data_IF_900682756456
#
_entry.id   IF_900682756456
#
_cell.length_a   1.000
_cell.length_b   1.000
_cell.length_c   1.000
_cell.angle_alpha   90.00
_cell.angle_beta   90.00
_cell.angle_gamma   90.00
#
_symmetry.space_group_name_H-M   'P 1'
#
loop_
_entity.id
_entity.type
_entity.pdbx_description
1 polymer ?
#
# COMPACT_ATOMS: atom_id res chain seq x y z
N UNK A 1 -4.43 -6.76 -16.49
CA UNK A 1 -3.43 -6.70 -15.01
C UNK A 1 -2.83 -6.09 -15.16
N UNK A 2 -1.28 -5.78 -15.99
CA UNK A 2 -0.17 -4.85 -16.15
C UNK A 2 -0.46 -3.69 -16.43
N UNK A 3 -1.50 -3.18 -17.14
CA UNK A 3 -1.69 -1.82 -17.35
C UNK A 3 -2.52 -1.14 -16.24
N UNK A 4 -3.10 -1.95 -15.47
CA UNK A 4 -3.67 -1.07 -14.55
C UNK A 4 -3.37 -0.88 -13.41
N UNK A 5 -2.14 -1.69 -13.03
CA UNK A 5 -0.63 -1.65 -12.14
C UNK A 5 -0.22 -0.67 -12.49
N UNK A 6 0.26 -0.59 -13.67
CA UNK A 6 1.63 0.57 -14.36
C UNK A 6 0.50 1.88 -14.05
N UNK A 7 -0.45 2.37 -14.63
CA UNK A 7 -1.82 3.03 -14.15
C UNK A 7 -1.45 3.72 -12.95
N UNK A 8 -1.71 2.70 -11.59
CA UNK A 8 -2.44 3.25 -10.55
C UNK A 8 -0.90 3.85 -10.12
N UNK A 9 0.01 3.16 -10.35
CA UNK A 9 1.61 3.93 -9.57
C UNK A 9 2.28 5.00 -10.69
N UNK A 10 1.83 5.21 -11.60
CA UNK A 10 2.48 6.07 -12.43
C UNK A 10 1.46 6.92 -13.26
N UNK A 11 0.51 6.70 -13.46
CA UNK A 11 -0.04 8.01 -14.23
C UNK A 11 -0.40 9.38 -13.84
N UNK A 12 0.21 10.40 -14.50
CA UNK A 12 0.40 11.78 -14.59
C UNK A 12 -1.08 12.23 -14.17
N UNK A 13 -2.18 11.84 -14.03
CA UNK A 13 -3.31 11.79 -13.70
C UNK A 13 -4.02 10.92 -12.40
N UNK A 14 -3.82 11.62 -11.38
CA UNK A 14 -4.33 11.34 -9.98
C UNK A 14 -5.43 10.55 -9.92
N UNK A 15 -6.92 11.55 -10.37
CA UNK A 15 -7.81 10.87 -10.48
C UNK A 15 -7.98 9.23 -11.45
N UNK A 16 -7.48 9.33 -12.22
CA UNK A 16 -7.33 7.95 -13.05
C UNK A 16 -6.69 7.17 -11.99
N UNK A 17 -5.50 7.21 -11.49
CA UNK A 17 -4.47 6.44 -10.57
C UNK A 17 -5.76 5.40 -9.20
N UNK A 18 -6.20 6.68 -8.97
CA UNK A 18 -7.59 6.81 -7.81
C UNK A 18 -8.27 5.75 -8.33
N UNK A 19 -9.01 5.55 -9.58
CA UNK A 19 -9.91 4.85 -10.20
C UNK A 19 -9.22 3.33 -10.06
N UNK A 20 -8.27 3.21 -10.28
CA UNK A 20 -7.41 1.77 -10.98
C UNK A 20 -6.98 1.39 -9.39
N UNK A 21 -6.67 2.36 -7.85
CA UNK A 21 -6.69 1.70 -6.87
C UNK A 21 -8.15 1.06 -6.87
N UNK A 22 -9.32 1.82 -6.67
CA UNK A 22 -10.28 1.28 -6.12
C UNK A 22 -10.98 0.02 -7.47
N UNK A 23 -10.50 0.03 -8.37
CA UNK A 23 -10.88 -1.53 -9.20
C UNK A 23 -9.92 -2.51 -8.73
N UNK A 24 -8.84 -2.24 -8.01
CA UNK A 24 -7.94 -3.27 -7.19
C UNK A 24 -8.73 -3.90 -5.90
N UNK A 25 -9.38 -2.77 -5.26
CA UNK A 25 -9.80 -2.63 -4.13
C UNK A 25 -11.18 -3.90 -4.53
N UNK A 26 -12.02 -3.40 -5.53
CA UNK A 26 -13.11 -4.02 -5.95
C UNK A 26 -12.52 -5.69 -5.94
N UNK A 27 -11.52 -5.58 -6.81
CA UNK A 27 -11.17 -7.21 -7.10
C UNK A 27 -10.75 -8.20 -5.98
N UNK A 28 -10.24 -7.48 -5.32
CA UNK A 28 -9.72 -8.25 -3.94
C UNK A 28 -10.51 -8.69 -3.33
N UNK A 29 -11.84 -7.56 -3.15
CA UNK A 29 -13.17 -7.97 -2.16
C UNK A 29 -13.95 -9.41 -3.03
N UNK A 30 -13.56 -8.98 -4.22
CA UNK A 30 -14.79 -10.24 -5.44
C UNK A 30 -14.25 -11.34 -5.12
N UNK A 31 -12.85 -11.58 -5.90
CA UNK A 31 -12.04 -12.83 -5.76
C UNK A 31 -11.29 -13.49 -5.30
N UNK A 32 -11.08 -13.02 -3.80
CA UNK A 32 -10.55 -13.23 -2.39
C UNK A 32 -11.63 -13.80 -1.60
N UNK A 33 -12.07 -14.91 -1.11
CA UNK A 33 -12.89 -15.17 0.08
C UNK A 33 -12.14 -15.22 1.30
N UNK A 34 -12.84 -14.58 2.73
CA UNK A 34 -12.40 -14.79 3.74
C UNK A 34 -11.76 -15.90 4.56
N UNK A 35 -12.62 -17.04 4.37
CA UNK A 35 -12.97 -18.50 4.90
C UNK A 35 -12.57 -19.83 4.20
N UNK A 36 -12.10 -19.86 2.74
CA UNK A 36 -11.83 -21.18 2.00
C UNK A 36 -9.91 -20.63 1.26
N UNK A 37 -9.52 -19.76 1.76
CA UNK A 37 -8.30 -19.72 0.53
C UNK A 37 -8.43 -19.74 -0.59
N UNK A 38 -9.64 -20.03 -1.25
CA UNK A 38 -10.13 -20.06 -2.46
C UNK A 38 -9.66 -18.51 -2.99
N UNK A 39 -8.94 -18.34 -4.04
CA UNK A 39 -9.02 -17.04 -4.84
C UNK A 39 -9.86 -17.77 -6.25
N UNK A 40 -10.58 -16.66 -6.90
CA UNK A 40 -11.55 -17.38 -7.87
C UNK A 40 -10.60 -17.48 -9.38
N UNK A 41 -9.37 -16.61 -9.56
CA UNK A 41 -8.26 -16.26 -9.90
C UNK A 41 -7.05 -17.09 -9.65
N UNK A 42 -6.77 -17.97 -10.31
CA UNK A 42 -5.10 -18.50 -9.62
C UNK A 42 -4.31 -17.12 -10.11
N UNK A 43 -3.31 -17.34 -8.72
CA UNK A 43 -2.41 -16.64 -8.85
C UNK A 43 -2.39 -15.19 -8.29
N UNK A 44 -3.75 -14.75 -8.30
CA UNK A 44 -4.17 -13.07 -8.10
C UNK A 44 -3.91 -12.72 -6.84
N UNK A 45 -3.87 -13.61 -5.84
CA UNK A 45 -3.14 -13.07 -3.91
C UNK A 45 -1.70 -12.83 -4.21
N UNK A 46 -1.22 -14.13 -4.84
CA UNK A 46 0.82 -13.52 -4.97
C UNK A 46 0.39 -12.08 -5.91
N UNK A 47 0.00 -12.17 -6.86
CA UNK A 47 0.17 -10.84 -7.59
C UNK A 47 -0.46 -9.18 -6.96
N UNK A 48 -1.51 -9.52 -5.87
CA UNK A 48 -1.87 -8.59 -5.40
C UNK A 48 -0.83 -7.92 -4.08
N UNK A 49 -0.22 -9.30 -3.18
CA UNK A 49 0.90 -9.04 -2.14
C UNK A 49 2.04 -8.40 -2.67
N UNK A 50 2.43 -10.04 -3.42
CA UNK A 50 3.94 -9.38 -3.61
C UNK A 50 4.15 -8.42 -5.08
N UNK A 51 3.06 -7.76 -5.85
CA UNK A 51 3.12 -6.84 -6.90
C UNK A 51 2.58 -5.56 -6.67
N UNK A 52 1.14 -5.81 -6.12
CA UNK A 52 0.17 -4.33 -6.62
C UNK A 52 0.53 -3.67 -5.14
N UNK A 53 0.77 -4.42 -3.89
CA UNK A 53 1.00 -4.07 -2.59
C UNK A 53 2.40 -3.28 -2.50
N UNK A 54 3.41 -3.78 -2.88
CA UNK A 54 4.93 -3.20 -3.05
C UNK A 54 4.91 -2.29 -4.15
N UNK A 55 4.23 -2.20 -5.13
CA UNK A 55 4.82 -0.93 -6.32
C UNK A 55 3.84 -0.23 -6.21
N UNK A 56 2.43 0.49 -5.78
CA UNK A 56 1.50 0.82 -5.88
C UNK A 56 1.30 1.35 -4.81
N UNK A 57 1.30 0.51 -3.05
CA UNK A 57 0.83 0.79 -1.69
C UNK A 57 2.10 1.54 -1.13
N UNK A 58 3.50 1.03 -1.57
CA UNK A 58 5.05 1.39 -0.79
C UNK A 58 5.74 2.48 -1.89
N UNK A 59 5.72 1.90 -3.57
CA UNK A 59 6.98 2.69 -3.88
C UNK A 59 6.09 3.91 -4.71
N UNK A 60 5.17 3.54 -5.20
CA UNK A 60 4.54 4.90 -5.38
C UNK A 60 4.31 6.55 -4.90
N UNK A 61 4.31 5.61 -3.41
CA UNK A 61 3.64 6.66 -1.98
C UNK A 61 5.19 6.89 -1.87
N UNK A 62 6.42 6.79 -1.65
CA UNK A 62 7.87 6.70 -1.71
C UNK A 62 7.93 7.77 -2.48
N UNK A 63 7.44 7.37 -3.81
CA UNK A 63 8.33 8.62 -4.51
C UNK A 63 7.96 9.92 -4.94
N UNK A 64 9.10 10.97 -5.23
CA UNK A 64 8.77 12.26 -5.17
C UNK A 64 7.97 12.91 -5.76
N UNK A 65 7.01 12.61 -6.61
CA UNK A 65 6.00 12.84 -7.28
C UNK A 65 4.87 12.85 -6.60
N UNK A 66 4.64 11.83 -5.16
CA UNK A 66 3.86 11.46 -4.59
C UNK A 66 3.39 12.75 -3.30
N UNK A 67 2.77 13.94 -3.72
CA UNK A 67 3.01 15.36 -3.17
C UNK A 67 1.99 14.95 -1.76
N UNK A 68 2.22 15.31 -0.69
CA UNK A 68 1.44 15.08 0.49
C UNK A 68 0.90 16.39 0.66
N UNK A 69 1.08 17.66 0.00
CA UNK A 69 -0.02 18.90 0.06
C UNK A 69 -1.21 19.24 -0.54
N UNK A 70 -1.00 18.32 -1.87
CA UNK A 70 -1.79 18.34 -2.89
C UNK A 70 -3.23 17.41 -2.48
N UNK A 71 -4.62 17.68 -3.09
CA UNK A 71 -5.65 17.43 -2.65
C UNK A 71 -6.21 16.31 -3.13
N UNK A 72 -5.98 15.95 -4.23
CA UNK A 72 -5.77 15.09 -5.15
C UNK A 72 -4.97 13.92 -4.93
N UNK A 73 -3.54 14.10 -4.59
CA UNK A 73 -2.90 12.99 -3.85
C UNK A 73 -3.45 12.44 -2.48
N UNK A 74 -3.85 13.50 -1.37
CA UNK A 74 -4.37 13.02 -0.20
C UNK A 74 -5.77 11.79 -1.01
N UNK A 75 -6.50 12.18 -1.61
CA UNK A 75 -7.58 11.03 -1.91
C UNK A 75 -7.07 10.19 -2.29
N UNK A 76 -5.84 9.94 -3.53
CA UNK A 76 -5.73 8.74 -3.82
C UNK A 76 -4.73 7.92 -2.57
N UNK A 77 -4.18 8.66 -1.59
CA UNK A 77 -3.70 8.13 -0.67
C UNK A 77 -4.68 7.36 0.18
N UNK A 78 -5.81 8.10 0.95
CA UNK A 78 -6.80 7.37 1.59
C UNK A 78 -7.31 5.80 0.74
N UNK A 79 -7.52 5.96 -0.58
CA UNK A 79 -7.60 4.60 -1.30
C UNK A 79 -6.40 3.54 -1.27
N UNK A 80 -5.37 3.89 -1.02
CA UNK A 80 -3.97 3.32 -1.07
C UNK A 80 -4.11 2.64 0.90
N UNK A 81 -4.04 3.60 1.76
CA UNK A 81 -4.58 3.32 2.81
C UNK A 81 -5.70 2.13 2.71
N UNK A 82 -7.09 2.28 2.34
CA UNK A 82 -8.15 1.54 2.51
C UNK A 82 -7.76 -0.04 1.62
N UNK A 83 -6.74 0.51 0.45
CA UNK A 83 -6.23 -1.13 0.00
C UNK A 83 -5.49 -2.29 0.93
N UNK A 84 -4.61 -1.64 1.46
CA UNK A 84 -4.16 -2.18 2.66
C UNK A 84 -4.62 -2.87 3.72
N UNK A 85 -6.08 -2.15 3.86
CA UNK A 85 -6.78 -2.45 5.09
C UNK A 85 -7.71 -3.76 4.60
N UNK A 86 -7.85 -3.20 2.93
CA UNK A 86 -8.85 -4.60 2.76
C UNK A 86 -7.28 -6.07 2.10
N UNK A 87 -6.56 -5.89 1.47
CA UNK A 87 -5.44 -6.71 1.60
C UNK A 87 -5.62 -7.30 3.27
N UNK A 88 -5.07 -6.79 3.85
CA UNK A 88 -4.89 -7.44 5.96
C UNK A 88 -6.04 -8.29 5.73
N UNK A 89 -7.96 -7.74 5.84
CA UNK A 89 -9.10 -7.94 5.55
C UNK A 89 -8.90 -9.69 5.06
N UNK A 90 -8.67 -9.86 4.10
CA UNK A 90 -8.44 -10.89 3.31
C UNK A 90 -7.41 -11.64 2.55
N UNK A 91 -6.28 -11.55 3.39
CA UNK A 91 -4.88 -12.12 3.09
C UNK A 91 -4.44 -12.51 4.42
N UNK A 92 -4.84 -11.90 5.44
CA UNK A 92 -4.03 -11.63 7.29
C UNK A 92 -2.81 -11.32 7.47
N UNK A 93 -1.96 -12.24 7.60
CA UNK A 93 -0.27 -12.26 7.68
C UNK A 93 0.45 -12.22 6.86
N UNK A 94 -0.23 -13.18 5.87
CA UNK A 94 0.93 -13.56 4.53
C UNK A 94 0.94 -11.86 3.63
N UNK A 95 -0.04 -10.75 3.93
CA UNK A 95 0.34 -9.47 3.40
C UNK A 95 1.09 -8.48 4.54
N UNK A 96 0.76 -8.97 5.33
CA UNK A 96 1.45 -8.06 6.61
C UNK A 96 3.16 -8.51 6.40
N UNK A 97 3.21 -9.98 6.54
CA UNK A 97 4.94 -9.89 6.49
C UNK A 97 5.43 -9.31 5.38
N UNK A 98 4.89 -9.93 4.19
CA UNK A 98 5.62 -9.62 2.80
C UNK A 98 5.99 -7.66 2.77
N UNK A 99 4.56 -7.29 2.91
CA UNK A 99 4.80 -5.68 3.21
C UNK A 99 5.85 -4.90 3.55
N UNK A 100 5.53 -5.62 5.44
CA UNK A 100 6.42 -4.85 6.56
C UNK A 100 8.35 -5.66 6.02
N UNK A 101 8.46 -6.72 5.26
CA UNK A 101 9.86 -6.98 4.63
C UNK A 101 10.13 -6.24 3.46
N UNK A 102 9.17 -5.47 2.97
CA UNK A 102 9.83 -4.38 1.91
C UNK A 102 9.80 -3.08 2.36
N UNK A 103 8.77 -2.74 3.25
CA UNK A 103 8.72 -1.39 3.40
C UNK A 103 9.23 -0.86 4.99
N UNK A 104 9.75 -1.52 5.28
CA UNK A 104 10.34 -1.16 7.12
C UNK A 104 11.84 -1.68 7.11
N UNK A 105 12.67 -0.68 6.90
CA UNK A 105 13.98 -0.83 7.71
C UNK A 105 13.86 -1.37 9.15
N UNK A 106 15.02 -2.15 9.44
CA UNK A 106 15.27 -2.92 10.86
C UNK A 106 14.46 -2.33 12.16
N UNK A 107 14.05 -1.02 12.21
CA UNK A 107 13.73 0.03 13.89
C UNK A 107 12.03 -1.32 14.15
N UNK A 108 12.28 -2.41 14.47
CA UNK A 108 11.45 -3.35 15.43
C UNK A 108 10.07 -2.74 15.64
N UNK A 109 9.92 -1.55 16.22
CA UNK A 109 9.24 -0.49 16.52
C UNK A 109 8.11 0.22 15.45
N UNK A 110 8.85 0.09 13.98
CA UNK A 110 8.20 0.92 13.32
C UNK A 110 7.06 -0.10 12.63
N UNK A 111 7.35 -1.46 12.51
CA UNK A 111 7.24 -2.46 11.94
C UNK A 111 5.49 -2.75 12.98
N UNK A 112 6.10 -2.87 14.08
CA UNK A 112 5.07 -3.52 14.90
C UNK A 112 4.23 -2.21 15.26
N UNK A 113 4.21 -1.04 15.34
CA UNK A 113 3.24 0.49 15.34
C UNK A 113 2.14 0.15 14.01
N UNK A 114 2.95 0.30 12.58
CA UNK A 114 2.20 -0.23 11.58
C UNK A 114 0.93 -1.11 11.42
N UNK A 115 1.83 -2.48 12.07
CA UNK A 115 0.68 -3.83 12.73
C UNK A 115 -0.60 -3.54 13.18
N UNK A 116 -0.43 -3.00 14.36
CA UNK A 116 -0.93 -2.48 15.37
C UNK A 116 -2.15 -1.75 14.46
N UNK A 117 -2.12 -0.29 13.84
CA UNK A 117 -2.56 0.36 13.19
C UNK A 117 -3.45 -0.47 12.58
N UNK A 118 -2.97 -0.95 11.49
CA UNK A 118 -3.54 -1.60 10.51
C UNK A 118 -4.84 -2.99 11.16
N UNK A 119 -3.78 -3.56 12.25
CA UNK A 119 -5.33 -4.37 12.70
C UNK A 119 -6.75 -4.05 13.67
N UNK A 120 -6.46 -2.68 13.81
CA UNK A 120 -7.68 -1.31 14.77
C UNK A 120 -8.01 -1.02 13.40
N UNK A 121 -9.28 -0.59 14.06
CA UNK A 121 -10.34 -0.41 13.06
C UNK A 121 -10.70 1.11 12.87
N UNK A 122 -9.34 1.54 13.36
CA UNK A 122 -9.66 3.74 13.03
C UNK A 122 -8.35 3.95 12.12
N UNK A 123 -9.23 3.75 10.67
CA UNK A 123 -8.39 3.93 9.21
C UNK A 123 -7.99 5.20 9.05
N UNK A 124 -8.77 6.17 10.17
CA UNK A 124 -7.58 7.87 10.38
C UNK A 124 -6.27 7.71 10.82
N UNK A 125 -6.15 6.83 12.06
CA UNK A 125 -4.87 6.39 12.85
C UNK A 125 -4.09 5.58 12.25
N UNK A 126 -4.29 4.56 10.98
CA UNK A 126 -3.22 3.94 10.13
C UNK A 126 -2.84 5.30 9.26
N UNK A 127 -3.70 6.06 8.40
CA UNK A 127 -3.73 6.40 7.47
C UNK A 127 -2.54 7.98 8.02
N UNK A 128 -2.53 8.45 9.24
CA UNK A 128 -2.23 9.07 9.86
C UNK A 128 -0.57 8.69 10.13
N UNK A 129 -0.78 7.64 10.67
CA UNK A 129 0.54 6.66 11.21
C UNK A 129 1.39 6.49 10.04
N UNK A 130 0.69 6.03 8.32
CA UNK A 130 1.60 5.28 7.42
C UNK A 130 2.22 6.89 6.45
N UNK A 131 1.21 7.84 6.59
CA UNK A 131 2.16 9.21 6.42
C UNK A 131 3.28 9.51 6.50
N UNK A 132 3.35 9.78 7.81
CA UNK A 132 4.66 10.07 8.65
C UNK A 132 5.89 8.94 8.85
N UNK A 133 5.10 7.77 8.27
CA UNK A 133 5.95 6.51 7.75
C UNK A 133 6.80 6.99 6.56
N UNK A 134 5.63 7.33 5.30
CA UNK A 134 6.33 7.25 4.35
C UNK A 134 7.35 8.60 4.68
N UNK A 135 7.10 9.90 5.28
CA UNK A 135 7.87 10.72 5.25
C UNK A 135 9.36 10.93 5.94
N UNK A 136 8.92 10.01 6.41
CA UNK A 136 10.44 9.51 7.67
C UNK A 136 11.49 8.54 6.51
N UNK A 137 10.82 8.04 5.83
CA UNK A 137 11.23 6.63 5.13
C UNK A 137 12.33 7.20 4.00
N UNK A 138 11.36 8.67 3.64
CA UNK A 138 11.76 9.48 2.24
C UNK A 138 12.58 10.31 2.87
N UNK A 139 13.12 10.82 4.22
CA UNK A 139 14.09 11.47 4.68
C UNK A 139 15.09 10.52 4.89
N UNK A 140 15.03 9.54 5.32
CA UNK A 140 16.31 8.27 5.60
C UNK A 140 16.81 7.61 3.90
N UNK A 141 15.91 7.52 2.98
CA UNK A 141 16.78 7.34 1.83
C UNK A 141 17.19 8.71 0.88
N UNK A 142 16.93 10.25 1.27
CA UNK A 142 17.77 10.92 0.72
C UNK A 142 19.14 10.98 1.61
N UNK A 143 19.16 10.70 3.34
CA UNK A 143 20.08 11.05 4.05
C UNK A 143 21.22 9.80 3.63
N UNK A 144 20.99 8.69 2.85
CA UNK A 144 22.34 7.52 2.60
C UNK A 144 22.64 7.86 1.35
N UNK A 145 22.22 8.53 0.93
CA UNK A 145 23.14 9.25 -0.31
C UNK A 145 24.66 10.29 -0.09
N UNK A 146 24.34 10.59 1.03
CA UNK A 146 25.34 12.11 1.94
C UNK A 146 26.69 10.46 2.10
N UNK A 147 26.86 9.35 1.86
CA UNK A 147 27.90 8.26 2.03
C UNK A 147 28.17 7.91 0.85
N UNK A 148 28.20 8.60 -0.23
CA UNK A 148 28.85 7.20 -1.37
C UNK A 148 29.89 8.54 -2.53
#
# INVERSE_FOLDING_TARGET
MQLLLHTSCHHKDIVTRKACVQIFIKLIKDWCAKSSGEEKVPGFKSFIIETFATNCCLYSVLDKSFEFGDANTLVLFGEIVLAQKVMYEKFGDDFLVHFVSKGFPSPQNLAEQYCQKLKGNDIKALRSYYQSLIEHLRVQQNGSLVFR
#
